data_IF_818970526828
#
_entry.id   IF_818970526828
#
_cell.length_a   1.000
_cell.length_b   1.000
_cell.length_c   1.000
_cell.angle_alpha   90.00
_cell.angle_beta   90.00
_cell.angle_gamma   90.00
#
_symmetry.space_group_name_H-M   'P 1'
#
loop_
_entity.id
_entity.type
_entity.pdbx_description
1 polymer ?
#
# COMPACT_ATOMS: atom_id res chain seq x y z
N UNK A 1 5.58 -4.32 19.88
CA UNK A 1 4.89 -3.54 18.66
C UNK A 1 5.39 -4.57 17.46
N UNK A 2 4.06 -5.00 16.60
CA UNK A 2 4.41 -6.36 15.24
C UNK A 2 5.39 -5.54 14.47
N UNK A 3 4.81 -4.50 13.88
CA UNK A 3 5.41 -3.42 12.66
C UNK A 3 5.24 -1.77 12.81
N UNK A 4 6.09 -1.51 12.32
CA UNK A 4 6.25 -0.23 11.71
C UNK A 4 6.07 0.67 10.67
N UNK A 5 4.94 2.07 10.19
CA UNK A 5 4.35 1.59 8.82
C UNK A 5 5.07 3.09 8.44
N UNK A 6 6.04 3.23 7.36
CA UNK A 6 6.41 4.32 6.45
C UNK A 6 5.96 4.90 4.85
N UNK A 7 6.18 5.82 4.47
CA UNK A 7 5.96 5.66 2.89
C UNK A 7 7.43 5.32 1.95
N UNK A 8 7.30 4.55 0.99
CA UNK A 8 8.48 4.41 0.01
C UNK A 8 8.82 6.06 -0.52
N UNK A 9 8.28 6.93 -0.28
CA UNK A 9 8.56 7.79 -0.89
C UNK A 9 9.63 8.62 0.22
N UNK A 10 9.23 8.31 1.10
CA UNK A 10 10.26 8.92 2.58
C UNK A 10 10.61 8.09 3.85
N UNK A 11 11.58 7.14 3.43
CA UNK A 11 12.26 5.95 3.73
C UNK A 11 13.21 6.81 4.75
N UNK A 12 12.75 6.51 6.08
CA UNK A 12 13.55 7.25 6.95
C UNK A 12 14.27 6.27 7.72
N UNK A 13 15.46 6.88 8.03
CA UNK A 13 16.54 6.27 9.06
C UNK A 13 16.51 6.04 10.40
N UNK A 14 15.25 6.94 10.52
CA UNK A 14 15.34 7.21 12.05
C UNK A 14 13.95 5.45 12.22
N UNK A 15 12.97 5.62 11.04
CA UNK A 15 12.20 4.20 11.32
C UNK A 15 12.51 2.92 11.20
N UNK A 16 13.47 2.89 10.54
CA UNK A 16 14.40 1.53 10.38
C UNK A 16 15.26 1.35 12.23
N UNK A 17 15.84 2.34 12.32
CA UNK A 17 17.04 2.51 13.72
C UNK A 17 15.65 1.93 14.98
N UNK A 18 14.64 2.59 14.77
CA UNK A 18 13.46 2.50 15.70
C UNK A 18 13.12 0.71 15.65
N UNK A 19 13.07 0.30 14.21
CA UNK A 19 12.35 -0.87 14.18
C UNK A 19 13.53 -1.74 14.49
N UNK A 20 14.80 -1.60 14.48
CA UNK A 20 16.44 -2.09 14.90
C UNK A 20 16.39 -2.33 16.52
N UNK A 21 15.67 -0.92 16.92
CA UNK A 21 15.84 -1.04 18.94
C UNK A 21 14.42 -1.48 19.62
N UNK A 22 13.49 -1.44 18.73
CA UNK A 22 12.48 -2.19 19.60
C UNK A 22 12.27 -4.00 19.17
N UNK A 23 12.88 -4.28 17.74
CA UNK A 23 12.52 -5.20 17.28
C UNK A 23 10.90 -5.29 16.25
N UNK A 24 10.21 -4.24 16.37
CA UNK A 24 9.30 -4.31 15.33
C UNK A 24 9.84 -4.24 13.61
N UNK A 25 9.28 -4.79 13.32
CA UNK A 25 8.95 -5.02 11.87
C UNK A 25 9.20 -3.39 11.15
N UNK A 26 9.73 -2.88 10.18
CA UNK A 26 9.81 -1.95 9.52
C UNK A 26 9.48 -2.46 8.12
N UNK A 27 7.65 -1.47 7.53
CA UNK A 27 6.91 -1.57 6.56
C UNK A 27 7.26 -0.40 5.66
N UNK A 28 7.73 -0.36 4.84
CA UNK A 28 7.77 1.15 3.93
C UNK A 28 7.25 0.96 2.42
N UNK A 29 6.62 -0.36 2.18
CA UNK A 29 5.69 0.18 1.17
C UNK A 29 4.37 0.18 1.20
N UNK A 30 3.97 1.16 2.26
CA UNK A 30 2.61 2.34 2.10
C UNK A 30 2.62 3.21 0.54
N UNK A 31 1.71 3.70 0.24
CA UNK A 31 1.94 4.33 -0.80
C UNK A 31 0.79 5.55 -0.30
N UNK A 32 0.97 6.41 -0.59
CA UNK A 32 0.65 7.77 -0.83
C UNK A 32 0.21 8.88 -2.27
N UNK A 33 0.84 8.38 -2.95
CA UNK A 33 0.89 8.80 -4.49
C UNK A 33 0.94 8.16 -5.62
N UNK A 34 1.80 6.78 -5.49
CA UNK A 34 2.20 5.80 -6.36
C UNK A 34 0.82 4.55 -6.66
N UNK A 35 0.00 5.10 -7.71
CA UNK A 35 -1.06 3.82 -7.91
C UNK A 35 -0.59 2.69 -7.59
N UNK A 36 -1.15 1.43 -7.62
CA UNK A 36 -0.66 -0.05 -7.97
C UNK A 36 -0.71 0.14 -9.28
N UNK A 37 -0.02 -1.30 -10.11
CA UNK A 37 -0.39 -1.89 -10.91
C UNK A 37 -0.27 -0.50 -12.37
N UNK A 38 -0.26 -0.40 -13.78
CA UNK A 38 -0.11 0.68 -14.59
C UNK A 38 -1.22 1.47 -15.06
N UNK A 39 -1.10 2.82 -15.69
CA UNK A 39 -2.10 3.09 -15.97
C UNK A 39 -2.95 2.76 -16.59
N UNK A 40 -3.67 2.35 -16.58
CA UNK A 40 -4.93 2.24 -17.60
C UNK A 40 -5.69 0.99 -16.85
N UNK A 41 -4.74 0.44 -15.48
CA UNK A 41 -5.39 -1.38 -15.10
C UNK A 41 -6.16 -0.85 -13.58
N UNK A 42 -7.42 -1.23 -13.32
CA UNK A 42 -8.26 -1.15 -12.97
C UNK A 42 -7.59 -1.05 -11.39
N UNK A 43 -6.85 -1.67 -11.05
CA UNK A 43 -6.02 -1.46 -9.76
C UNK A 43 -5.26 -0.30 -9.66
N UNK A 44 -4.65 0.40 -10.55
CA UNK A 44 -4.20 1.55 -10.67
C UNK A 44 -5.24 2.78 -10.70
N UNK A 45 -5.46 2.73 -9.51
CA UNK A 45 -6.63 3.89 -8.96
C UNK A 45 -6.95 3.88 -7.16
N UNK A 46 -7.40 5.07 -6.73
CA UNK A 46 -7.03 5.18 -5.55
C UNK A 46 -7.96 4.22 -4.37
N UNK A 47 -9.04 3.49 -5.39
CA UNK A 47 -9.51 1.93 -4.49
C UNK A 47 -8.12 1.06 -4.33
N UNK A 48 -7.75 1.06 -5.72
CA UNK A 48 -6.41 0.01 -5.55
C UNK A 48 -5.59 0.32 -4.41
N UNK A 49 -5.39 1.61 -4.57
CA UNK A 49 -3.85 1.91 -3.10
C UNK A 49 -4.86 1.80 -1.81
N UNK A 50 -6.10 1.86 -1.91
CA UNK A 50 -6.51 2.09 -0.44
C UNK A 50 -6.53 -0.06 0.14
N UNK A 51 -6.93 -0.39 -0.74
CA UNK A 51 -6.70 -1.97 -0.81
C UNK A 51 -5.52 -2.51 -0.51
N UNK A 52 -4.68 -1.52 -0.95
CA UNK A 52 -3.41 -2.31 -0.87
C UNK A 52 -2.88 -2.24 0.82
N UNK A 53 -2.91 -0.70 0.82
CA UNK A 53 -2.53 -0.29 2.29
C UNK A 53 -3.07 -0.87 2.91
N UNK A 54 -4.61 -1.20 3.47
CA UNK A 54 -5.24 -1.95 4.38
C UNK A 54 -4.85 -3.73 4.46
N UNK A 55 -4.52 -3.89 3.32
CA UNK A 55 -3.67 -5.48 3.23
C UNK A 55 -2.89 -5.74 4.19
N UNK A 56 -1.57 -4.38 3.55
CA UNK A 56 -0.80 -3.79 4.63
C UNK A 56 -0.28 -4.15 5.45
N UNK A 57 -1.40 -2.97 6.44
CA UNK A 57 -1.62 -2.51 7.74
C UNK A 57 -1.81 -3.83 8.66
N UNK A 58 -3.19 -4.46 7.68
CA UNK A 58 -3.37 -6.08 8.85
C UNK A 58 -2.69 -7.26 8.52
N UNK A 59 -1.94 -6.90 7.29
CA UNK A 59 -0.99 -8.37 7.68
C UNK A 59 0.32 -7.84 8.94
N UNK A 60 0.60 -6.83 8.22
CA UNK A 60 2.09 -6.77 9.20
C UNK A 60 1.44 -6.62 10.58
N UNK A 61 0.55 -6.48 11.03
CA UNK A 61 -0.08 -5.95 13.05
C UNK A 61 -0.11 -7.76 12.54
N UNK A 62 -0.51 -9.01 11.70
CA UNK A 62 -0.54 -10.03 12.45
C UNK A 62 -1.91 -10.28 11.79
N UNK A 63 -2.54 -10.26 11.10
CA UNK A 63 -3.95 -10.29 11.03
C UNK A 63 -4.20 -10.92 9.40
N UNK A 64 -5.27 -11.15 9.04
CA UNK A 64 -5.53 -11.86 7.90
C UNK A 64 -7.00 -10.91 7.15
N UNK A 65 -6.65 -10.45 5.68
CA UNK A 65 -7.41 -9.92 5.10
C UNK A 65 -8.57 -10.34 3.82
N UNK A 66 -9.04 -11.78 4.29
CA UNK A 66 -9.52 -12.46 3.39
C UNK A 66 -11.01 -11.68 2.45
N UNK A 67 -11.70 -10.81 3.14
CA UNK A 67 -12.68 -9.79 2.42
C UNK A 67 -12.17 -8.99 1.22
N UNK A 68 -11.11 -7.80 1.70
CA UNK A 68 -9.86 -7.57 0.43
C UNK A 68 -9.47 -7.82 0.18
N UNK A 69 -8.71 -9.57 -0.04
CA UNK A 69 -8.35 -10.40 -1.13
C UNK A 69 -9.18 -10.71 -1.66
N UNK A 70 -10.49 -10.94 -1.85
CA UNK A 70 -11.86 -11.25 -2.66
C UNK A 70 -12.30 -9.31 -2.93
N UNK A 71 -12.52 -8.15 -2.48
CA UNK A 71 -12.87 -6.73 -2.71
C UNK A 71 -12.48 -6.72 -4.48
N UNK A 72 -13.23 -7.36 -5.71
CA UNK A 72 -13.18 -6.56 -6.81
C UNK A 72 -12.28 -4.69 -6.89
N UNK A 73 -11.81 -4.61 -7.08
CA UNK A 73 -11.34 -3.12 -7.88
C UNK A 73 -12.00 -2.85 -8.86
N UNK A 74 -13.02 -2.28 -9.43
CA UNK A 74 -13.65 -1.81 -10.63
C UNK A 74 -13.61 -0.46 -11.09
N UNK A 75 -12.84 0.19 -11.82
CA UNK A 75 -13.36 1.21 -12.62
C UNK A 75 -14.67 1.71 -12.77
N UNK A 76 -15.53 2.61 -12.31
CA UNK A 76 -16.77 3.06 -12.27
C UNK A 76 -17.08 3.79 -14.15
N UNK A 77 -16.17 3.90 -14.57
CA UNK A 77 -16.09 4.18 -16.19
C UNK A 77 -14.75 3.81 -16.73
N UNK A 78 -14.34 3.53 -17.86
CA UNK A 78 -13.54 3.52 -18.87
C UNK A 78 -12.80 4.27 -18.58
N UNK A 79 -11.73 4.12 -18.29
CA UNK A 79 -10.17 5.29 -18.46
C UNK A 79 -9.62 5.28 -19.84
N UNK A 80 -9.93 7.01 -20.46
CA UNK A 80 -9.69 7.04 -21.43
C UNK A 80 -8.78 8.18 -21.48
N UNK A 81 -7.73 8.43 -20.68
CA UNK A 81 -6.82 9.26 -19.95
C UNK A 81 -5.71 9.02 -20.82
N UNK A 82 -4.69 9.94 -21.38
CA UNK A 82 -3.79 9.48 -22.13
C UNK A 82 -2.47 10.06 -21.39
N UNK A 83 -1.83 8.91 -20.56
CA UNK A 83 -0.34 9.57 -19.44
C UNK A 83 0.92 9.16 -20.28
N UNK A 84 1.01 10.99 -21.00
CA UNK A 84 2.55 10.44 -21.25
C UNK A 84 3.62 10.08 -20.40
N UNK A 85 4.41 8.87 -21.02
CA UNK A 85 5.21 8.28 -19.73
C UNK A 85 6.13 8.98 -20.42
#
# INVERSE_FOLDING_TARGET
MPTIFGSEVFPSSVLSEIGKATGARYEDSLRDDDLPGAPGEAVHSWLGLMRYDYQTMIKGLGGKSPALDKLTVTGANPDEAVYPQ
#
